data_IF_502730622376
#
_entry.id   IF_502730622376
#
_cell.length_a   1.000
_cell.length_b   1.000
_cell.length_c   1.000
_cell.angle_alpha   90.00
_cell.angle_beta   90.00
_cell.angle_gamma   90.00
#
_symmetry.space_group_name_H-M   'P 1'
#
loop_
_entity.id
_entity.type
_entity.pdbx_description
1 polymer ?
#
# COMPACT_ATOMS: atom_id res chain seq x y z
N UNK A 1 27.05 -10.31 -0.57
CA UNK A 1 25.45 -9.34 -0.35
C UNK A 1 24.93 -8.29 -1.13
N UNK A 2 23.78 -8.76 -1.43
CA UNK A 2 23.37 -7.95 -2.56
C UNK A 2 22.56 -6.78 -2.55
N UNK A 3 23.53 -5.82 -3.41
CA UNK A 3 23.32 -4.36 -3.60
C UNK A 3 22.29 -4.11 -4.35
N UNK A 4 20.88 -3.74 -3.78
CA UNK A 4 20.26 -2.95 -5.23
C UNK A 4 20.15 -1.48 -5.23
N UNK A 5 20.60 -0.70 -6.30
CA UNK A 5 20.36 0.51 -6.52
C UNK A 5 19.11 0.63 -6.68
N UNK A 6 18.45 1.68 -6.04
CA UNK A 6 17.16 2.62 -6.31
C UNK A 6 17.17 3.57 -7.52
N UNK A 7 17.12 3.13 -8.73
CA UNK A 7 16.73 4.90 -9.57
C UNK A 7 15.84 6.13 -9.07
N UNK A 8 15.37 6.02 -7.98
CA UNK A 8 14.60 6.75 -7.07
C UNK A 8 14.91 7.08 -5.57
N UNK A 9 14.75 8.35 -5.06
CA UNK A 9 14.79 8.93 -3.92
C UNK A 9 13.47 7.75 -2.92
N UNK A 10 13.81 6.82 -1.95
CA UNK A 10 12.66 5.95 -1.65
C UNK A 10 12.43 7.12 -0.33
N UNK A 11 10.47 6.70 -0.02
CA UNK A 11 10.29 7.25 1.22
C UNK A 11 9.14 6.48 2.04
N UNK A 12 9.16 5.34 1.47
CA UNK A 12 7.78 3.77 1.82
C UNK A 12 8.58 2.72 1.14
N UNK A 13 8.56 1.91 1.68
CA UNK A 13 8.61 0.41 1.60
C UNK A 13 7.65 -0.30 2.41
N UNK A 14 7.15 -1.61 1.70
CA UNK A 14 6.11 -2.77 2.28
C UNK A 14 7.38 -4.35 1.68
N UNK A 15 7.54 -5.22 2.45
CA UNK A 15 7.94 -6.33 2.40
C UNK A 15 7.02 -7.62 2.05
N UNK A 16 7.18 -8.68 1.11
CA UNK A 16 6.46 -10.02 1.46
C UNK A 16 7.18 -11.16 1.03
N UNK A 17 6.51 -12.31 0.70
CA UNK A 17 7.42 -13.71 0.77
C UNK A 17 8.70 -13.67 1.27
N UNK A 18 9.27 -15.28 0.79
CA UNK A 18 10.60 -15.21 1.34
C UNK A 18 11.86 -15.00 0.44
N UNK A 19 12.70 -13.88 0.86
CA UNK A 19 13.93 -13.73 0.16
C UNK A 19 14.32 -14.45 -1.23
N UNK A 20 14.71 -15.82 -0.10
CA UNK A 20 15.56 -16.67 -0.69
C UNK A 20 14.26 -17.28 -2.10
N UNK A 21 12.98 -17.43 -2.12
CA UNK A 21 12.25 -17.79 -2.94
C UNK A 21 11.58 -16.42 -3.88
N UNK A 22 9.96 -16.47 -3.41
CA UNK A 22 9.44 -15.20 -3.97
C UNK A 22 9.29 -13.87 -3.65
N UNK A 23 10.45 -13.70 -2.62
CA UNK A 23 10.37 -12.58 -1.76
C UNK A 23 10.36 -11.31 -2.64
N UNK A 24 10.04 -10.01 -2.41
CA UNK A 24 9.61 -8.89 -2.41
C UNK A 24 9.91 -7.63 -1.90
N UNK A 25 10.47 -6.89 -2.31
CA UNK A 25 10.43 -5.36 -1.73
C UNK A 25 9.84 -4.46 -2.37
N UNK A 26 8.73 -3.79 -2.45
CA UNK A 26 8.07 -2.78 -2.82
C UNK A 26 8.35 -1.59 -2.21
N UNK A 27 8.66 -0.77 -3.11
CA UNK A 27 9.18 0.68 -2.64
C UNK A 27 8.43 1.46 -3.47
N UNK A 28 8.21 3.03 -2.74
CA UNK A 28 7.77 3.64 -3.14
C UNK A 28 8.59 4.96 -3.03
N UNK A 29 9.02 5.92 -4.52
CA UNK A 29 9.74 7.14 -4.17
C UNK A 29 8.61 8.20 -3.96
N UNK A 30 9.47 9.41 -3.63
CA UNK A 30 9.09 10.96 -3.36
C UNK A 30 8.52 11.52 -4.60
N UNK A 31 9.01 11.29 -5.70
CA UNK A 31 8.23 11.57 -7.05
C UNK A 31 7.28 10.56 -7.62
N UNK A 32 6.76 9.51 -6.41
CA UNK A 32 5.83 9.10 -6.80
C UNK A 32 5.73 7.53 -7.27
N UNK A 33 6.96 7.57 -7.86
CA UNK A 33 7.06 6.12 -8.40
C UNK A 33 6.98 4.72 -7.43
N UNK A 34 6.62 3.58 -7.55
CA UNK A 34 6.39 2.24 -7.15
C UNK A 34 7.08 1.50 -8.12
N UNK A 35 7.86 0.76 -7.31
CA UNK A 35 8.26 -0.65 -7.93
C UNK A 35 8.33 -1.44 -6.81
N UNK A 36 8.75 -2.85 -7.63
CA UNK A 36 9.46 -3.62 -6.85
C UNK A 36 10.64 -4.31 -7.12
N UNK A 37 12.12 -4.95 -5.80
CA UNK A 37 12.85 -5.60 -6.43
C UNK A 37 12.80 -6.72 -5.96
N UNK A 38 13.37 -7.95 -6.30
CA UNK A 38 13.54 -9.36 -6.15
C UNK A 38 15.20 -9.40 -6.36
N UNK A 39 15.34 -11.01 -5.27
CA UNK A 39 16.74 -11.07 -5.49
C UNK A 39 16.95 -11.42 -6.78
N UNK A 40 18.47 -10.77 -7.34
CA UNK A 40 18.94 -11.21 -8.30
C UNK A 40 18.13 -10.27 -9.59
N UNK A 41 17.30 -9.28 -9.10
CA UNK A 41 16.85 -8.66 -10.26
C UNK A 41 17.32 -7.28 -10.33
N UNK A 42 17.25 -5.99 -11.25
CA UNK A 42 17.08 -4.99 -11.04
C UNK A 42 15.99 -4.69 -10.42
N UNK A 43 15.68 -2.97 -9.59
CA UNK A 43 14.35 -2.70 -9.44
C UNK A 43 13.31 -2.47 -10.78
N UNK A 44 11.81 -3.32 -10.68
CA UNK A 44 11.17 -3.21 -11.47
C UNK A 44 10.39 -1.81 -11.09
N UNK A 45 10.33 -0.75 -11.95
CA UNK A 45 9.08 -0.29 -11.90
C UNK A 45 7.85 -0.12 -12.50
N UNK A 46 6.97 -0.23 -11.64
CA UNK A 46 5.49 -0.37 -12.17
C UNK A 46 4.77 0.55 -12.25
N UNK A 47 4.40 1.75 -11.35
CA UNK A 47 3.64 2.70 -12.60
C UNK A 47 4.17 3.85 -11.43
N UNK A 48 4.16 5.18 -12.14
CA UNK A 48 4.07 6.38 -11.50
C UNK A 48 3.18 7.19 -10.81
N UNK A 49 2.66 7.09 -9.59
CA UNK A 49 1.55 7.78 -8.97
C UNK A 49 1.59 9.47 -9.22
N UNK A 50 -0.19 9.69 -9.66
CA UNK A 50 -0.12 11.07 -9.60
C UNK A 50 0.17 12.02 -8.94
N UNK A 51 0.07 11.67 -7.31
CA UNK A 51 0.62 12.20 -6.25
C UNK A 51 1.63 11.82 -5.42
N UNK A 52 1.93 12.24 -4.33
CA UNK A 52 2.94 11.40 -3.12
C UNK A 52 2.16 10.52 -2.80
N UNK A 53 2.37 9.08 -2.42
CA UNK A 53 2.26 8.10 -1.66
C UNK A 53 2.17 8.66 -0.03
N UNK A 54 0.59 8.02 0.39
CA UNK A 54 1.07 8.22 2.01
C UNK A 54 1.50 7.20 2.61
N UNK A 55 1.13 6.32 2.10
CA UNK A 55 1.44 5.01 2.63
C UNK A 55 1.30 3.37 2.16
N UNK A 56 2.32 2.24 2.00
CA UNK A 56 1.81 1.37 1.42
C UNK A 56 1.67 -0.16 2.71
N UNK A 57 1.22 -0.70 2.19
CA UNK A 57 0.45 -2.39 2.69
C UNK A 57 0.81 -3.42 1.86
N UNK A 58 0.82 -4.43 2.21
CA UNK A 58 1.08 -5.40 1.89
C UNK A 58 -0.54 -6.17 1.31
N UNK A 59 -0.55 -6.74 0.07
CA UNK A 59 -2.42 -7.59 -0.21
C UNK A 59 -1.78 -8.72 0.25
N UNK A 60 -2.38 -9.86 0.56
CA UNK A 60 -2.24 -11.29 0.85
C UNK A 60 -2.13 -11.66 -0.66
N UNK A 61 -2.43 -10.91 -1.98
CA UNK A 61 -1.81 -11.70 -3.25
C UNK A 61 -0.58 -11.59 -3.17
N UNK A 62 -0.11 -11.00 -2.33
CA UNK A 62 1.34 -10.86 -2.95
C UNK A 62 2.07 -9.22 -3.71
N UNK A 63 1.05 -8.30 -3.62
CA UNK A 63 0.98 -6.95 -4.63
C UNK A 63 0.43 -6.00 -2.74
N UNK A 64 0.29 -4.96 -3.68
CA UNK A 64 0.75 -3.79 -2.87
C UNK A 64 -0.97 -2.78 -2.68
N UNK A 65 -1.28 -2.67 -1.25
CA UNK A 65 -2.47 -1.30 -1.20
C UNK A 65 -1.15 0.03 -1.47
N UNK A 66 -1.73 1.41 -2.19
CA UNK A 66 -1.01 2.33 -1.94
C UNK A 66 -2.44 3.30 -1.44
N UNK A 67 -2.20 4.07 -0.38
CA UNK A 67 -2.48 5.40 -0.71
C UNK A 67 -1.92 6.57 -1.02
N UNK A 68 -3.08 7.47 -1.37
CA UNK A 68 -2.08 8.62 -2.48
C UNK A 68 -2.91 9.80 -1.84
N UNK A 69 -1.97 10.80 -1.98
CA UNK A 69 -2.60 12.48 -1.13
C UNK A 69 -3.36 13.11 -1.98
N UNK A 70 -3.84 12.51 -3.12
CA UNK A 70 -4.66 12.89 -3.76
C UNK A 70 -6.23 12.09 -3.25
N UNK A 71 -5.97 11.49 -2.37
CA UNK A 71 -7.46 10.56 -1.84
C UNK A 71 -7.83 9.13 -2.79
N UNK A 72 -6.80 8.88 -3.26
CA UNK A 72 -6.85 7.29 -3.94
C UNK A 72 -6.66 6.76 -3.19
N UNK A 73 -6.96 5.25 -3.22
CA UNK A 73 -6.18 4.12 -2.38
C UNK A 73 -6.53 3.11 -3.98
N UNK A 74 -5.12 2.44 -4.42
CA UNK A 74 -4.94 2.23 -5.34
C UNK A 74 -4.30 0.66 -4.89
N UNK A 75 -4.88 -0.54 -5.77
CA UNK A 75 -4.10 -1.85 -5.26
C UNK A 75 -3.47 -2.35 -6.87
N UNK A 76 -2.67 -2.68 -6.29
CA UNK A 76 -1.22 -3.28 -7.43
C UNK A 76 -1.45 -5.30 -7.23
N UNK A 77 -1.34 -5.54 -8.34
CA UNK A 77 -1.10 -7.32 -8.20
C UNK A 77 0.73 -7.81 -8.16
N UNK A 78 0.85 -8.35 -7.76
CA UNK A 78 2.25 -9.15 -6.85
C UNK A 78 3.22 -8.61 -8.70
N UNK A 79 2.61 -8.27 -9.86
CA UNK A 79 3.43 -8.18 -11.19
C UNK A 79 3.58 -6.66 -11.48
N UNK A 80 2.92 -5.98 -11.00
CA UNK A 80 2.76 -4.29 -10.90
C UNK A 80 1.62 -3.92 -11.67
N UNK A 81 0.79 -4.94 -12.09
CA UNK A 81 -0.65 -4.34 -12.37
C UNK A 81 -1.31 -3.77 -11.47
N UNK A 82 -2.18 -2.25 -11.92
CA UNK A 82 -2.99 -1.61 -11.24
C UNK A 82 -4.04 -2.84 -11.28
N UNK A 83 -4.33 -3.13 -10.51
CA UNK A 83 -6.23 -4.13 -10.00
C UNK A 83 -7.17 -3.22 -9.76
N UNK A 84 -7.60 -2.03 -8.99
CA UNK A 84 -8.22 -1.35 -9.08
C UNK A 84 -7.68 -0.13 -8.69
N UNK A 85 -8.84 1.39 -8.32
CA UNK A 85 -8.41 2.07 -7.84
C UNK A 85 -9.27 2.75 -7.34
N UNK A 86 -9.83 3.40 -5.99
CA UNK A 86 -10.76 3.80 -5.81
C UNK A 86 -10.75 5.01 -5.33
N UNK A 87 -11.43 6.34 -4.96
CA UNK A 87 -11.83 7.83 -4.16
C UNK A 87 -12.09 7.41 -2.71
N UNK A 88 -11.26 8.08 -2.04
CA UNK A 88 -11.75 7.43 -0.52
C UNK A 88 -11.83 9.53 -0.02
N UNK A 89 -13.17 9.32 0.42
CA UNK A 89 -13.76 10.61 1.30
C UNK A 89 -12.48 10.99 2.25
N UNK A 90 -12.31 12.54 2.35
CA UNK A 90 -11.22 13.24 3.37
C UNK A 90 -9.61 12.77 3.02
N UNK A 91 -9.07 13.54 3.79
CA UNK A 91 -7.53 13.55 3.42
C UNK A 91 -7.17 12.41 4.21
N UNK A 92 -6.21 11.34 3.52
CA UNK A 92 -5.54 9.87 3.99
C UNK A 92 -4.27 10.65 4.81
N UNK A 93 -4.72 9.65 6.29
CA UNK A 93 -3.67 9.63 7.30
C UNK A 93 -3.00 8.46 7.30
N UNK A 94 -3.24 7.76 6.85
CA UNK A 94 -2.62 6.22 6.82
C UNK A 94 -2.86 5.23 6.27
N UNK A 95 -2.72 4.14 6.31
CA UNK A 95 -2.53 2.82 5.68
C UNK A 95 -2.25 1.70 6.22
N UNK A 96 -3.13 0.57 6.43
CA UNK A 96 -2.21 -0.41 7.37
C UNK A 96 -3.77 -1.37 6.94
N UNK A 97 -2.49 -3.00 6.51
CA UNK A 97 -3.58 -4.41 6.28
C UNK A 97 -3.95 -5.08 7.72
N UNK A 98 -4.98 -5.51 7.58
CA UNK A 98 -5.73 -6.17 9.00
C UNK A 98 -6.42 -7.44 8.37
N UNK A 99 -5.54 -8.78 8.45
CA UNK A 99 -5.79 -9.87 8.39
C UNK A 99 -6.56 -10.24 9.14
N UNK A 100 -7.44 -11.08 8.83
CA UNK A 100 -8.46 -11.45 10.12
C UNK A 100 -8.35 -13.34 10.17
N UNK A 101 -7.42 -13.75 10.22
CA UNK A 101 -7.16 -15.24 9.90
C UNK A 101 -8.25 -16.65 10.61
N UNK A 102 -9.24 -16.48 11.15
CA UNK A 102 -10.35 -17.16 11.25
C UNK A 102 -11.39 -17.42 10.03
N UNK A 103 -11.35 -15.92 9.07
CA UNK A 103 -12.56 -15.51 8.12
C UNK A 103 -11.10 -15.84 6.76
N UNK A 104 -10.09 -15.81 7.09
CA UNK A 104 -9.22 -15.92 5.78
C UNK A 104 -9.56 -14.31 4.93
N UNK A 105 -10.25 -13.23 5.67
CA UNK A 105 -10.18 -11.91 4.79
C UNK A 105 -8.93 -11.23 5.97
N UNK A 106 -8.56 -10.53 4.05
CA UNK A 106 -7.79 -9.56 4.01
C UNK A 106 -8.18 -8.16 4.08
N UNK A 107 -8.31 -7.19 5.47
CA UNK A 107 -8.91 -6.00 5.29
C UNK A 107 -7.68 -4.90 4.84
N UNK A 108 -8.27 -3.53 4.70
CA UNK A 108 -7.29 -2.59 5.07
C UNK A 108 -7.79 -1.61 5.43
N UNK A 109 -7.42 -1.08 6.20
CA UNK A 109 -7.64 0.01 7.24
C UNK A 109 -7.19 1.37 7.11
N UNK A 110 -8.06 2.03 6.10
CA UNK A 110 -7.64 3.98 5.73
C UNK A 110 -8.00 4.40 6.65
N UNK A 111 -6.84 5.25 7.32
CA UNK A 111 -7.26 6.62 8.41
C UNK A 111 -7.59 7.94 7.66
N UNK A 112 -9.07 8.61 7.54
CA UNK A 112 -9.40 9.72 7.03
C UNK A 112 -9.32 10.78 7.87
N UNK A 113 -8.97 12.18 7.65
CA UNK A 113 -9.47 13.37 8.67
C UNK A 113 -10.88 13.52 8.16
N UNK A 114 -11.44 13.48 9.47
CA UNK A 114 -12.66 13.81 9.55
C UNK A 114 -14.00 12.91 9.07
N UNK A 115 -12.92 11.66 9.03
CA UNK A 115 -14.04 10.37 8.41
C UNK A 115 -13.94 9.29 9.23
N UNK A 116 -12.56 9.37 10.54
CA UNK A 116 -12.50 7.93 11.23
C UNK A 116 -11.40 6.95 10.34
N UNK A 117 -11.82 5.95 10.75
CA UNK A 117 -11.11 4.57 10.12
C UNK A 117 -12.05 3.82 9.29
N UNK A 118 -11.66 3.99 7.74
CA UNK A 118 -12.22 3.33 6.98
C UNK A 118 -11.89 2.08 6.66
N UNK A 119 -12.45 0.91 6.52
CA UNK A 119 -12.48 -0.63 6.79
C UNK A 119 -12.89 -0.57 5.10
N UNK A 120 -11.55 -1.68 4.27
CA UNK A 120 -12.34 -2.02 3.01
C UNK A 120 -11.87 -2.99 2.72
N UNK A 121 -12.39 -4.42 2.33
CA UNK A 121 -12.09 -5.51 1.51
C UNK A 121 -11.65 -5.03 -0.06
N UNK A 122 -10.61 -4.85 -0.37
CA UNK A 122 -10.04 -4.55 -1.82
C UNK A 122 -10.64 -3.02 -2.48
N UNK A 123 -11.80 -3.39 -3.33
CA UNK A 123 -12.36 -1.86 -3.64
C UNK A 123 -13.72 -1.94 -2.77
N UNK A 124 -13.99 -2.29 -2.10
CA UNK A 124 -15.04 -2.28 -1.03
C UNK A 124 -15.06 -1.99 0.27
N UNK A 125 -15.99 -0.53 0.54
CA UNK A 125 -15.75 0.09 1.98
C UNK A 125 -16.95 -1.36 2.36
N UNK A 126 -16.35 -1.61 3.86
CA UNK A 126 -17.22 -2.53 4.85
C UNK A 126 -17.65 -1.78 5.95
N UNK A 127 -17.00 -1.33 6.35
CA UNK A 127 -16.99 -0.48 7.75
C UNK A 127 -16.35 0.99 8.19
N UNK A 128 -16.66 1.96 8.50
CA UNK A 128 -16.43 3.00 9.92
C UNK A 128 -16.01 2.64 10.96
N UNK A 129 -14.65 3.05 11.29
CA UNK A 129 -14.68 3.42 12.90
C UNK A 129 -14.79 4.26 13.20
N UNK A 130 -15.70 5.06 13.81
CA UNK A 130 -15.95 6.52 14.30
C UNK A 130 -15.08 6.88 15.30
N UNK A 131 -14.14 8.18 15.01
CA UNK A 131 -13.07 8.34 16.03
C UNK A 131 -13.17 10.41 16.15
N UNK A 132 -13.40 10.56 17.11
CA UNK A 132 -13.25 11.95 17.59
C UNK A 132 -12.44 13.08 16.95
N UNK A 133 -11.11 12.44 17.04
CA UNK A 133 -9.67 12.76 16.64
C UNK A 133 -8.93 12.36 15.09
N UNK A 134 -8.35 12.70 14.66
CA UNK A 134 -7.41 12.17 13.36
C UNK A 134 -6.66 11.01 13.56
N UNK A 135 -6.83 10.21 13.04
CA UNK A 135 -5.42 9.30 14.20
C UNK A 135 -4.82 9.27 12.86
N UNK A 136 -3.24 9.73 13.19
CA UNK A 136 -2.68 10.06 12.35
C UNK A 136 -1.24 8.58 12.06
N UNK A 137 -1.69 7.32 12.52
CA UNK A 137 -0.78 6.09 12.65
C UNK A 137 -1.53 4.66 12.91
N UNK A 138 -1.52 4.17 12.35
CA UNK A 138 -2.88 2.83 12.19
C UNK A 138 -1.47 1.59 12.30
N UNK A 139 -1.47 0.61 13.34
CA UNK A 139 -0.44 -0.47 13.20
C UNK A 139 -1.45 -1.83 13.83
#
# INVERSE_FOLDING_TARGET
>A
MDKHQLEWPPVAFASCGLWTGDGRIMVIGRDGRIGAIRRGSPVKLWETLPAPAVSISVLTSGGAAVTVMDGTLVGFSKRGIKLWSIGIPGIILDLVSLPVPQSGLSLLAVSTAGHGVRIYDGKHHVDTVKIMEPVSALK
#
